data_IF_045970447835
#
_entry.id   IF_045970447835
#
_cell.length_a   1.000
_cell.length_b   1.000
_cell.length_c   1.000
_cell.angle_alpha   90.00
_cell.angle_beta   90.00
_cell.angle_gamma   90.00
#
_symmetry.space_group_name_H-M   'P 1'
#
loop_
_entity.id
_entity.type
_entity.pdbx_description
1 polymer ?
#
# COMPACT_ATOMS: atom_id res chain seq x y z
N UNK A 1 -7.57 11.70 22.74
CA UNK A 1 -7.16 10.85 22.11
C UNK A 1 -5.84 10.33 22.17
N UNK A 2 -4.91 9.65 22.80
CA UNK A 2 -3.36 9.62 22.87
C UNK A 2 -2.73 9.71 21.78
N UNK A 3 -1.57 10.52 22.21
CA UNK A 3 -0.67 11.12 21.46
C UNK A 3 0.08 9.68 20.58
N UNK A 4 -0.27 9.49 18.79
CA UNK A 4 0.34 8.66 17.78
C UNK A 4 1.56 8.56 17.35
N UNK A 5 1.98 7.64 17.94
CA UNK A 5 3.28 7.82 17.55
C UNK A 5 3.82 6.61 15.92
N UNK A 6 4.73 7.05 15.16
CA UNK A 6 4.66 6.79 13.93
C UNK A 6 6.36 5.65 13.92
N UNK A 7 6.18 4.56 13.10
CA UNK A 7 7.47 3.96 13.21
C UNK A 7 7.43 3.09 11.62
N UNK A 8 8.43 3.46 10.88
CA UNK A 8 9.15 2.75 9.94
C UNK A 8 9.57 1.45 10.31
N UNK A 9 8.91 -0.17 9.76
CA UNK A 9 9.50 -1.24 9.98
C UNK A 9 9.80 -2.08 8.87
N UNK A 10 10.92 -3.14 8.77
CA UNK A 10 11.32 -3.86 7.70
C UNK A 10 10.47 -4.77 8.18
N UNK A 11 9.62 -6.04 7.31
CA UNK A 11 8.85 -7.09 7.09
C UNK A 11 9.76 -7.87 8.10
N UNK A 12 10.93 -8.20 7.89
CA UNK A 12 11.78 -9.26 8.53
C UNK A 12 11.98 -8.74 10.15
N UNK A 13 11.83 -7.39 10.41
CA UNK A 13 12.26 -6.85 11.67
C UNK A 13 10.64 -6.42 12.12
N UNK A 14 9.31 -7.18 12.01
CA UNK A 14 8.38 -6.96 12.51
C UNK A 14 8.77 -7.92 14.00
N UNK A 15 8.29 -7.35 15.03
CA UNK A 15 8.04 -7.81 16.63
C UNK A 15 6.76 -8.57 16.65
N UNK A 16 6.82 -9.77 17.21
CA UNK A 16 5.62 -10.29 17.74
C UNK A 16 4.29 -9.38 18.36
N UNK A 17 4.79 -8.75 18.98
CA UNK A 17 3.92 -7.38 19.20
C UNK A 17 2.96 -6.73 18.14
N UNK A 18 4.07 -6.22 17.39
CA UNK A 18 3.49 -5.52 16.30
C UNK A 18 2.22 -6.60 15.32
N UNK A 19 3.18 -7.85 14.63
CA UNK A 19 2.28 -8.28 14.34
C UNK A 19 0.91 -9.28 14.49
N UNK A 20 0.33 -9.22 16.25
CA UNK A 20 -0.64 -9.54 16.96
C UNK A 20 -1.19 -8.28 16.82
N UNK A 21 -0.58 -7.10 17.22
CA UNK A 21 -1.69 -5.83 16.84
C UNK A 21 -1.55 -5.33 15.62
N UNK A 22 -1.30 -5.69 14.31
CA UNK A 22 -1.73 -5.57 13.14
C UNK A 22 -2.62 -6.47 12.84
N UNK A 23 -2.62 -8.00 13.14
CA UNK A 23 -3.39 -8.97 12.90
C UNK A 23 -4.89 -8.19 13.91
N UNK A 24 -4.53 -7.72 15.05
CA UNK A 24 -6.18 -7.05 15.58
C UNK A 24 -6.38 -5.76 14.76
N UNK A 25 -6.11 -5.02 14.61
CA UNK A 25 -6.27 -3.97 13.46
C UNK A 25 -6.77 -4.43 12.08
N UNK A 26 -6.56 -5.27 11.77
CA UNK A 26 -6.76 -5.83 10.13
C UNK A 26 -8.34 -6.86 9.99
N UNK A 27 -7.96 -7.59 11.52
CA UNK A 27 -8.87 -8.44 11.57
C UNK A 27 -10.64 -7.83 12.25
N UNK A 28 -10.23 -6.53 13.07
CA UNK A 28 -11.44 -5.99 13.20
C UNK A 28 -12.42 -4.96 12.12
N UNK A 29 -11.26 -5.05 10.87
CA UNK A 29 -12.26 -4.61 9.70
C UNK A 29 -12.81 -5.68 8.67
N UNK A 30 -12.04 -6.79 8.54
CA UNK A 30 -12.01 -7.51 7.12
C UNK A 30 -12.30 -9.00 7.94
N UNK A 31 -12.57 -9.61 8.75
CA UNK A 31 -11.76 -11.05 9.06
C UNK A 31 -13.57 -11.90 8.71
N UNK A 32 -14.06 -10.81 8.84
CA UNK A 32 -15.51 -11.32 8.35
C UNK A 32 -15.53 -11.75 6.79
N UNK A 33 -14.42 -10.63 5.76
CA UNK A 33 -14.88 -10.69 4.19
C UNK A 33 -13.85 -11.47 4.09
N UNK A 34 -12.78 -11.44 4.63
CA UNK A 34 -11.08 -12.11 3.87
C UNK A 34 -10.31 -13.16 5.11
N UNK A 35 -11.17 -13.49 6.15
CA UNK A 35 -10.99 -14.36 6.74
C UNK A 35 -9.42 -13.84 7.86
N UNK A 36 -8.88 -14.69 8.49
CA UNK A 36 -7.80 -13.83 8.97
C UNK A 36 -6.33 -13.36 8.45
N UNK A 37 -6.02 -11.67 8.95
CA UNK A 37 -5.01 -11.45 8.90
C UNK A 37 -3.39 -12.06 8.55
N UNK A 38 -2.44 -11.97 7.67
CA UNK A 38 -1.30 -12.61 7.58
C UNK A 38 -0.30 -11.72 6.95
N UNK A 39 0.72 -11.22 7.97
CA UNK A 39 1.66 -10.10 6.81
C UNK A 39 2.55 -10.64 5.93
N UNK A 40 2.56 -12.12 5.08
CA UNK A 40 2.84 -13.26 4.72
C UNK A 40 2.19 -12.81 3.12
N UNK A 41 1.08 -13.16 3.04
CA UNK A 41 -0.25 -13.27 2.26
C UNK A 41 -1.24 -12.75 2.78
N UNK A 42 -1.25 -11.19 2.97
CA UNK A 42 -2.63 -10.53 3.56
C UNK A 42 -3.70 -10.89 1.94
N UNK A 43 -4.17 -11.50 2.55
CA UNK A 43 -5.50 -11.90 1.85
C UNK A 43 -5.24 -12.73 0.72
N UNK A 44 -4.59 -13.21 0.16
CA UNK A 44 -3.74 -13.06 -1.33
C UNK A 44 -2.75 -12.19 -1.92
N UNK A 45 -2.75 -10.72 -1.39
CA UNK A 45 -2.59 -9.87 -1.73
C UNK A 45 -0.57 -9.46 -1.70
N UNK A 46 -0.06 -9.18 -2.32
CA UNK A 46 1.29 -8.96 -2.35
C UNK A 46 1.52 -8.62 -0.74
N UNK A 47 2.84 -9.04 -0.05
CA UNK A 47 3.66 -9.00 1.28
C UNK A 47 4.17 -7.77 1.30
N UNK A 48 3.63 -6.63 2.02
CA UNK A 48 4.69 -5.66 2.27
C UNK A 48 6.38 -5.33 2.88
N UNK A 49 6.94 -5.38 1.94
CA UNK A 49 8.57 -4.83 2.44
C UNK A 49 8.67 -4.53 3.63
N UNK A 50 7.82 -3.06 3.89
CA UNK A 50 8.42 -1.79 4.76
C UNK A 50 6.71 -1.89 5.59
N UNK A 51 6.77 -2.16 6.60
CA UNK A 51 5.39 -1.32 7.50
C UNK A 51 5.41 -0.25 8.28
N UNK A 52 4.75 0.67 7.60
CA UNK A 52 4.09 1.75 8.07
C UNK A 52 3.47 1.82 9.59
N UNK A 53 4.20 1.78 10.74
CA UNK A 53 3.09 1.24 11.72
C UNK A 53 2.77 2.85 12.73
N UNK A 54 1.60 2.61 13.06
CA UNK A 54 0.73 3.89 13.62
C UNK A 54 0.65 3.32 14.75
N UNK A 55 0.89 3.56 16.36
CA UNK A 55 0.75 3.04 17.81
C UNK A 55 0.06 4.47 18.58
N UNK A 56 -0.61 3.69 19.70
CA UNK A 56 -1.26 4.99 20.48
C UNK A 56 -1.81 3.89 21.71
N UNK A 57 -1.10 4.45 22.91
CA UNK A 57 -1.01 3.94 24.01
C UNK A 57 -0.89 1.86 24.13
N UNK A 58 -0.07 1.74 23.25
CA UNK A 58 0.52 0.64 22.85
C UNK A 58 0.24 -0.11 22.20
N UNK A 59 -1.42 0.39 21.37
CA UNK A 59 -2.25 -0.52 20.65
C UNK A 59 -1.98 0.00 18.85
N UNK A 60 -1.42 -0.76 18.00
CA UNK A 60 -1.56 -0.64 17.09
C UNK A 60 -2.91 0.13 16.09
N UNK A 61 -2.97 1.02 15.46
CA UNK A 61 -4.31 1.68 15.21
C UNK A 61 -3.96 2.46 14.05
N UNK A 62 -3.17 2.09 13.17
CA UNK A 62 -3.01 2.46 11.91
C UNK A 62 -1.98 1.93 11.14
N UNK A 63 -1.67 1.49 9.36
CA UNK A 63 -0.97 0.57 8.75
C UNK A 63 -1.10 1.36 7.29
N UNK A 64 0.51 1.44 6.91
CA UNK A 64 0.34 1.76 5.22
C UNK A 64 1.88 0.26 5.13
N UNK A 65 1.19 -0.50 4.14
CA UNK A 65 2.40 -1.54 3.49
C UNK A 65 3.15 -1.06 2.19
N UNK A 66 4.42 -1.26 2.24
CA UNK A 66 4.58 -0.54 1.12
C UNK A 66 5.87 -1.84 0.27
N UNK A 67 5.63 -2.01 -0.59
CA UNK A 67 6.54 -2.99 -1.80
C UNK A 67 7.42 -2.56 -3.06
N UNK A 68 8.74 -2.87 -3.06
CA UNK A 68 9.40 -1.82 -4.20
C UNK A 68 9.18 -3.48 -5.68
N UNK A 69 8.86 -2.77 -6.65
CA UNK A 69 8.53 -4.07 -7.28
C UNK A 69 8.76 -3.38 -8.83
N UNK A 70 9.91 -3.86 -9.30
CA UNK A 70 9.99 -3.22 -10.98
C UNK A 70 8.56 -4.33 -11.99
N UNK A 71 8.20 -3.21 -12.21
CA UNK A 71 6.68 -3.29 -12.75
C UNK A 71 6.95 -2.71 -14.37
N UNK A 72 6.30 -3.35 -15.06
CA UNK A 72 6.74 -2.75 -17.09
C UNK A 72 5.39 -1.71 -17.17
N UNK A 73 5.91 -0.55 -18.12
CA UNK A 73 5.20 -0.02 -18.29
C UNK A 73 5.07 0.57 -19.18
N UNK A 74 3.97 0.19 -20.50
CA UNK A 74 4.53 -0.38 -22.03
C UNK A 74 6.01 -0.72 -21.97
N UNK A 75 6.82 -0.01 -22.25
CA UNK A 75 8.28 -0.96 -22.80
C UNK A 75 9.18 -0.83 -21.74
N UNK A 76 8.63 0.13 -20.45
CA UNK A 76 9.72 0.86 -19.70
C UNK A 76 9.42 0.16 -18.22
N UNK A 77 10.73 -0.22 -17.71
CA UNK A 77 10.88 -1.22 -16.57
C UNK A 77 10.88 0.26 -15.28
N UNK A 78 10.22 0.11 -14.46
CA UNK A 78 9.73 1.28 -13.14
C UNK A 78 10.03 0.47 -12.16
N UNK A 79 10.62 0.74 -11.18
CA UNK A 79 10.56 0.54 -10.15
C UNK A 79 9.74 1.41 -9.20
N UNK A 80 8.72 0.76 -8.34
CA UNK A 80 7.35 1.18 -8.04
C UNK A 80 7.50 1.12 -6.41
N UNK A 81 7.20 1.76 -5.42
CA UNK A 81 6.99 1.57 -4.35
C UNK A 81 4.93 1.04 -4.39
N UNK A 82 4.75 0.26 -4.54
CA UNK A 82 3.69 -0.73 -4.56
C UNK A 82 3.07 -0.51 -3.16
N UNK A 83 2.10 0.06 -2.96
CA UNK A 83 1.02 0.28 -1.96
C UNK A 83 0.20 -0.18 -1.56
N UNK A 84 0.06 -1.05 0.03
CA UNK A 84 -1.44 -1.87 -0.01
C UNK A 84 -1.53 -1.63 1.90
N UNK A 85 -2.54 -2.79 2.15
CA UNK A 85 -2.73 -2.96 3.55
C UNK A 85 -3.35 -1.03 4.57
N UNK A 86 -3.51 -0.49 3.74
CA UNK A 86 -3.97 1.25 4.11
C UNK A 86 -5.02 0.74 5.28
N UNK A 87 -5.00 1.27 6.16
CA UNK A 87 -6.09 1.14 7.21
C UNK A 87 -5.84 2.54 8.59
N UNK A 88 -6.55 2.55 9.21
CA UNK A 88 -6.88 3.43 10.35
C UNK A 88 -7.77 2.65 11.40
N UNK A 89 -7.41 2.45 12.53
CA UNK A 89 -8.43 1.82 13.65
C UNK A 89 -9.91 3.29 13.30
N UNK A 90 -11.06 2.41 13.46
CA UNK A 90 -12.41 3.66 13.78
C UNK A 90 -11.89 4.31 14.48
N UNK A 91 -11.84 4.41 15.79
CA UNK A 91 -11.39 5.23 16.69
C UNK A 91 -10.49 6.74 16.48
N UNK A 92 -9.54 6.22 15.38
CA UNK A 92 -8.80 7.22 15.14
C UNK A 92 -9.03 7.75 13.67
N UNK A 93 -9.90 7.73 12.77
CA UNK A 93 -10.04 7.97 11.64
C UNK A 93 -10.67 9.44 11.85
N UNK A 94 -10.68 10.27 10.32
CA UNK A 94 -10.84 11.95 10.46
C UNK A 94 -10.02 12.59 11.44
N UNK A 95 -8.95 11.92 11.95
CA UNK A 95 -7.55 12.82 12.79
C UNK A 95 -6.36 13.43 12.19
N UNK A 96 -6.50 12.99 10.51
CA UNK A 96 -5.50 13.10 9.34
C UNK A 96 -4.33 12.20 10.25
N UNK A 97 -4.68 10.96 10.45
CA UNK A 97 -3.59 9.89 11.01
C UNK A 97 -3.07 9.05 9.24
N UNK A 98 -4.40 8.94 8.88
CA UNK A 98 -4.33 8.43 7.08
C UNK A 98 -2.98 9.01 6.80
N UNK A 99 -3.28 10.23 6.52
CA UNK A 99 -2.76 11.29 5.20
C UNK A 99 -1.03 11.08 6.04
N UNK A 100 -0.81 11.42 7.34
CA UNK A 100 0.34 11.12 8.02
C UNK A 100 1.29 10.04 7.82
N UNK A 101 0.24 8.64 8.22
CA UNK A 101 1.38 7.01 7.06
C UNK A 101 1.30 7.34 5.83
N UNK A 102 0.59 8.01 5.13
CA UNK A 102 0.69 7.79 3.56
C UNK A 102 1.83 8.90 3.38
N UNK A 103 2.51 10.10 3.77
CA UNK A 103 3.17 10.77 3.87
C UNK A 103 4.76 10.21 4.50
N UNK A 104 4.34 9.30 5.51
CA UNK A 104 5.97 8.57 5.98
C UNK A 104 5.81 7.39 5.25
N UNK A 105 5.39 7.05 4.23
CA UNK A 105 5.25 5.79 3.37
C UNK A 105 6.32 6.49 1.89
N UNK A 106 5.76 7.59 1.85
CA UNK A 106 6.10 8.09 0.82
C UNK A 106 7.75 8.74 0.98
N UNK A 107 7.75 9.11 2.45
CA UNK A 107 9.40 9.20 2.66
C UNK A 107 10.44 8.16 2.58
N UNK A 108 9.74 6.75 3.17
CA UNK A 108 10.21 5.90 3.10
C UNK A 108 10.59 5.42 1.37
N UNK A 109 9.52 5.12 0.50
CA UNK A 109 9.97 5.21 -0.53
C UNK A 109 10.88 6.07 -1.44
N UNK A 110 11.41 7.06 -0.57
CA UNK A 110 12.62 8.07 -1.52
C UNK A 110 13.69 7.65 -0.56
N UNK A 111 13.59 7.47 0.57
CA UNK A 111 15.16 8.02 1.44
C UNK A 111 15.45 6.02 2.10
N UNK A 112 14.37 4.95 2.53
CA UNK A 112 14.54 3.84 2.78
C UNK A 112 14.27 2.86 2.33
N UNK A 113 14.08 2.69 1.43
CA UNK A 113 13.25 1.88 0.37
C UNK A 113 13.45 2.47 -1.27
N UNK A 114 14.04 3.33 -1.58
CA UNK A 114 14.13 4.00 -3.07
C UNK A 114 13.38 3.63 -4.32
N UNK A 115 12.30 4.06 -4.63
CA UNK A 115 11.73 3.77 -5.72
C UNK A 115 11.39 5.12 -6.30
N UNK A 116 11.26 4.86 -7.95
CA UNK A 116 10.74 5.60 -9.04
C UNK A 116 9.55 6.47 -8.52
N UNK A 117 8.20 6.15 -7.95
CA UNK A 117 6.93 5.80 -8.10
C UNK A 117 6.91 5.81 -6.66
N UNK A 118 5.57 5.84 -6.15
CA UNK A 118 4.89 5.48 -5.33
C UNK A 118 3.33 4.83 -6.21
N UNK A 119 2.56 3.76 -6.35
CA UNK A 119 2.09 2.99 -6.83
C UNK A 119 0.72 2.44 -5.80
N UNK A 120 -0.79 2.21 -6.44
CA UNK A 120 -1.58 1.61 -5.98
C UNK A 120 -2.62 1.42 -6.99
N UNK A 121 -3.62 0.80 -6.78
CA UNK A 121 -4.65 0.45 -7.56
C UNK A 121 -5.41 0.92 -5.75
N UNK A 122 -6.95 1.02 -6.65
CA UNK A 122 -8.29 1.06 -4.86
C UNK A 122 -9.41 1.31 -6.03
N UNK A 123 -10.35 1.62 -4.49
CA UNK A 123 -11.71 1.16 -4.95
C UNK A 123 -11.72 2.95 -4.95
N UNK A 124 -12.98 3.10 -6.09
CA UNK A 124 -13.18 4.49 -6.37
C UNK A 124 -13.93 5.75 -4.88
N UNK A 125 -14.45 4.83 -4.08
CA UNK A 125 -14.96 5.97 -3.21
C UNK A 125 -14.06 6.67 -2.20
N UNK A 126 -12.18 6.10 -2.36
CA UNK A 126 -11.34 6.39 -1.60
C UNK A 126 -10.20 7.25 -2.70
N UNK A 127 -10.56 7.45 -3.84
CA UNK A 127 -9.83 8.22 -5.04
C UNK A 127 -9.30 9.45 -3.87
N UNK A 128 -10.71 10.23 -3.35
CA UNK A 128 -10.44 11.46 -2.73
C UNK A 128 -9.15 11.92 -1.47
N UNK A 129 -9.52 10.35 -1.13
CA UNK A 129 -8.02 10.65 0.31
C UNK A 129 -6.68 10.03 -0.23
N UNK A 130 -6.56 9.47 -1.40
CA UNK A 130 -5.45 9.55 -2.16
C UNK A 130 -4.74 10.51 -2.64
N UNK A 131 -5.82 11.41 -3.39
CA UNK A 131 -5.42 13.11 -3.78
C UNK A 131 -4.76 13.36 -3.01
N UNK A 132 -5.82 14.16 -1.55
CA UNK A 132 -5.13 14.40 -0.10
C UNK A 132 -4.02 14.38 -0.17
N UNK A 133 -3.30 13.43 0.05
CA UNK A 133 -2.03 12.72 -0.06
C UNK A 133 -1.34 12.77 -0.79
N UNK A 134 -1.06 13.23 -2.01
CA UNK A 134 -0.78 13.83 -3.31
C UNK A 134 0.02 13.20 -4.41
N UNK A 135 -1.14 11.67 -4.20
CA UNK A 135 -1.23 10.85 -5.75
C UNK A 135 -2.23 11.48 -6.32
N UNK A 136 -1.58 11.23 -8.13
CA UNK A 136 -2.13 11.22 -9.29
C UNK A 136 -2.71 10.18 -9.51
N UNK A 137 -4.34 10.81 -10.20
CA UNK A 137 -4.96 8.89 -11.03
C UNK A 137 -4.42 8.81 -12.66
N UNK A 138 -4.17 7.71 -13.01
CA UNK A 138 -3.80 7.52 -13.80
C UNK A 138 -4.97 6.76 -14.63
N UNK A 139 -4.96 6.82 -15.80
CA UNK A 139 -6.16 6.01 -16.79
C UNK A 139 -5.52 5.06 -17.71
N UNK A 140 -5.29 3.72 -17.24
CA UNK A 140 -4.07 2.44 -17.73
C UNK A 140 -4.94 0.99 -17.40
N UNK A 141 -4.79 0.28 -18.38
CA UNK A 141 -5.17 -1.17 -18.02
C UNK A 141 -3.60 -1.63 -17.33
N UNK A 142 -4.05 -2.47 -16.17
CA UNK A 142 -3.58 -3.06 -15.58
C UNK A 142 -3.67 -4.73 -16.09
N UNK A 143 -2.33 -5.31 -15.88
CA UNK A 143 -1.64 -6.67 -16.16
C UNK A 143 -1.45 -7.15 -14.87
N UNK A 144 -1.95 -8.12 -13.99
CA UNK A 144 -1.35 -8.77 -12.85
C UNK A 144 -1.93 -10.16 -12.37
N UNK A 145 -1.45 -10.57 -11.73
CA UNK A 145 -1.24 -12.44 -11.01
C UNK A 145 -2.73 -11.96 -10.00
N UNK A 146 -3.59 -13.22 -10.47
CA UNK A 146 -4.80 -13.03 -9.45
C UNK A 146 -4.66 -13.16 -8.38
N UNK A 147 -5.51 -13.19 -7.04
CA UNK A 147 -5.25 -13.52 -5.49
C UNK A 147 -5.92 -15.15 -5.79
N UNK A 148 -6.61 -15.77 -6.93
CA UNK A 148 -7.35 -16.36 -6.60
C UNK A 148 -6.87 -17.99 -6.82
N UNK A 149 -5.54 -17.90 -7.45
CA UNK A 149 -5.05 -18.95 -8.33
C UNK A 149 -3.48 -18.78 -8.67
N UNK A 150 -2.07 -19.16 -8.85
CA UNK A 150 -1.31 -18.94 -8.91
C UNK A 150 -0.84 -18.79 -10.45
N UNK A 151 -1.53 -19.37 -11.55
CA UNK A 151 -1.50 -19.84 -12.86
C UNK A 151 -2.30 -18.52 -13.48
N UNK A 152 -3.02 -17.93 -12.77
CA UNK A 152 -4.45 -17.00 -13.34
C UNK A 152 -3.98 -15.61 -13.27
N UNK A 153 -3.65 -15.21 -14.60
CA UNK A 153 -3.64 -13.27 -15.01
C UNK A 153 -5.03 -12.76 -15.16
N UNK A 154 -5.18 -11.73 -14.43
CA UNK A 154 -6.29 -10.39 -14.83
C UNK A 154 -5.48 -9.66 -15.66
N UNK A 155 -6.30 -9.27 -16.70
CA UNK A 155 -6.05 -7.94 -17.23
C UNK A 155 -7.14 -7.03 -16.95
N UNK A 156 -7.86 -5.63 -16.40
CA UNK A 156 -8.68 -4.93 -15.59
C UNK A 156 -8.38 -3.61 -16.54
N UNK A 157 -9.40 -2.52 -16.79
CA UNK A 157 -9.37 -1.34 -17.09
C UNK A 157 -10.84 -0.82 -16.74
N UNK A 158 -10.46 0.89 -15.65
CA UNK A 158 -11.17 1.09 -15.39
C UNK A 158 -11.21 1.17 -14.39
N UNK A 159 -10.68 0.31 -13.18
CA UNK A 159 -10.32 0.49 -11.75
C UNK A 159 -9.25 1.50 -11.45
N UNK A 160 -9.49 2.68 -10.17
CA UNK A 160 -8.69 3.62 -10.28
C UNK A 160 -7.42 2.70 -9.47
N UNK A 161 -5.88 3.44 -10.52
CA UNK A 161 -4.58 3.63 -9.88
C UNK A 161 -4.20 5.03 -10.04
N UNK A 162 -3.59 4.83 -8.91
CA UNK A 162 -2.68 6.04 -8.57
C UNK A 162 -1.40 6.32 -8.11
N UNK A 163 -0.73 7.24 -8.71
CA UNK A 163 0.86 7.37 -8.51
C UNK A 163 0.93 8.72 -8.10
N UNK A 164 1.99 8.53 -7.15
CA UNK A 164 2.66 9.50 -6.78
C UNK A 164 4.48 10.01 -7.06
N UNK A 165 5.18 11.07 -6.55
CA UNK A 165 6.72 11.15 -6.44
C UNK A 165 7.58 9.94 -5.94
N UNK A 166 8.28 9.49 -6.44
CA UNK A 166 9.54 9.01 -5.11
C UNK A 166 10.39 9.52 -5.60
N UNK A 167 11.38 8.82 -5.68
CA UNK A 167 12.80 9.40 -6.58
C UNK A 167 12.64 10.24 -7.61
N UNK A 168 11.28 10.00 -8.54
CA UNK A 168 11.39 11.01 -9.98
C UNK A 168 9.95 11.28 -9.77
N UNK A 169 10.10 12.31 -10.29
CA UNK A 169 8.49 13.16 -10.36
C UNK A 169 7.81 12.77 -10.75
N UNK A 170 6.38 12.58 -10.44
CA UNK A 170 5.20 11.31 -10.95
C UNK A 170 4.92 12.46 -12.34
N UNK A 171 5.01 13.46 -12.62
CA UNK A 171 4.91 13.90 -13.99
C UNK A 171 5.30 13.39 -15.55
N UNK A 172 6.70 12.53 -15.07
CA UNK A 172 7.30 11.73 -15.86
C UNK A 172 7.01 10.33 -16.03
N UNK A 173 5.88 9.93 -15.44
CA UNK A 173 5.49 8.62 -15.36
C UNK A 173 4.87 8.52 -16.48
N UNK A 174 5.79 7.07 -17.10
CA UNK A 174 5.62 6.78 -18.41
C UNK A 174 3.97 5.79 -19.03
N UNK A 175 3.74 5.99 -20.02
CA UNK A 175 2.76 5.97 -20.99
C UNK A 175 2.49 4.43 -21.30
N UNK A 176 1.69 3.74 -21.14
CA UNK A 176 1.25 2.08 -21.34
C UNK A 176 0.81 1.63 -20.18
N UNK A 177 0.19 0.49 -20.86
CA UNK A 177 -0.71 -0.75 -19.94
C UNK A 177 0.44 -0.85 -18.99
N UNK A 178 0.40 -1.12 -17.53
CA UNK A 178 0.93 -1.98 -16.68
C UNK A 178 0.66 -3.41 -15.96
N UNK A 179 1.84 -3.59 -16.60
CA UNK A 179 2.04 -5.06 -15.97
C UNK A 179 2.95 -4.91 -14.73
N UNK A 180 2.17 -5.45 -13.56
CA UNK A 180 2.61 -5.28 -12.12
C UNK A 180 3.69 -6.83 -11.77
N UNK A 181 3.90 -8.01 -13.05
CA UNK A 181 4.72 -8.81 -12.85
C UNK A 181 4.50 -9.47 -11.27
N UNK A 182 3.31 -9.57 -11.13
CA UNK A 182 3.01 -10.21 -9.21
C UNK A 182 1.45 -10.19 -8.97
N UNK A 183 1.20 -10.11 -7.97
CA UNK A 183 0.23 -10.16 -6.96
C UNK A 183 -0.09 -8.23 -6.96
N UNK A 184 -1.50 -7.88 -6.85
CA UNK A 184 -1.70 -6.41 -6.64
C UNK A 184 -1.26 -6.10 -5.21
N UNK A 185 -1.35 -4.93 -4.65
CA UNK A 185 -1.03 -4.53 -3.41
C UNK A 185 -2.32 -4.49 -2.22
#
# INVERSE_FOLDING_TARGET
MGTTQISVVWHGDLTPGQTTGLGRLFDAEYLQDEGLWSPEAPYGYAPAELHIVATSQGDVVGHVGTQRRTVLVGTREVVVAGTGGVLVSSGHRGTGLGQRLMAAAQEAARTIAPAEYGYLGCREAVVPFYESCGYERITVTERFRSRDGPDRTVEETGTPVMVCSGTRDVSTWPTGEVDLRGLPW
#
